data_IF_697764966168
#
_entry.id   IF_697764966168
#
_cell.length_a   1.000
_cell.length_b   1.000
_cell.length_c   1.000
_cell.angle_alpha   90.00
_cell.angle_beta   90.00
_cell.angle_gamma   90.00
#
_symmetry.space_group_name_H-M   'P 1'
#
loop_
_entity.id
_entity.type
_entity.pdbx_description
1 polymer ?
#
# COMPACT_ATOMS: atom_id res chain seq x y z
N UNK A 1 -3.94 21.05 -11.72
CA UNK A 1 -3.42 20.33 -10.81
C UNK A 1 -1.84 21.45 -10.84
N UNK A 2 -1.65 22.16 -9.91
CA UNK A 2 -0.11 23.18 -10.35
C UNK A 2 0.91 22.46 -9.72
N UNK A 3 2.22 22.69 -9.73
CA UNK A 3 3.24 21.72 -9.36
C UNK A 3 3.42 21.51 -7.80
N UNK A 4 2.68 22.23 -6.90
CA UNK A 4 2.93 21.51 -5.36
C UNK A 4 1.78 20.24 -5.40
N UNK A 5 0.48 20.86 -6.14
CA UNK A 5 -0.24 19.06 -5.99
C UNK A 5 0.76 17.98 -6.25
N UNK A 6 1.15 18.51 -7.80
CA UNK A 6 2.11 16.98 -8.49
C UNK A 6 2.95 16.31 -7.42
N UNK A 7 3.88 17.36 -6.86
CA UNK A 7 4.70 17.13 -5.44
C UNK A 7 4.18 16.27 -4.65
N UNK A 8 3.05 17.01 -4.46
CA UNK A 8 2.25 16.25 -2.99
C UNK A 8 1.95 14.40 -3.50
N UNK A 9 1.45 14.47 -4.80
CA UNK A 9 0.45 13.23 -5.06
C UNK A 9 1.78 12.10 -5.50
N UNK A 10 3.09 12.65 -5.87
CA UNK A 10 4.43 11.77 -5.77
C UNK A 10 5.03 11.74 -5.07
N UNK A 11 4.85 12.07 -3.85
CA UNK A 11 5.56 12.31 -2.11
C UNK A 11 4.96 11.17 -1.33
N UNK A 12 3.58 11.29 -1.91
CA UNK A 12 2.46 10.12 -1.02
C UNK A 12 2.41 8.70 -1.80
N UNK A 13 2.33 8.94 -3.82
CA UNK A 13 2.81 7.34 -3.87
C UNK A 13 3.81 6.99 -3.48
N UNK A 14 4.80 7.61 -3.45
CA UNK A 14 6.51 6.89 -2.81
C UNK A 14 6.24 6.20 -1.47
N UNK A 15 5.62 6.81 -0.60
CA UNK A 15 5.29 6.26 0.44
C UNK A 15 4.79 5.00 0.57
N UNK A 16 3.06 5.46 -0.24
CA UNK A 16 2.13 3.62 -0.19
C UNK A 16 3.39 2.61 -0.93
N UNK A 17 3.97 3.21 -1.80
CA UNK A 17 4.80 2.20 -2.66
C UNK A 17 5.73 1.03 -1.54
N UNK A 18 6.57 2.38 -0.83
CA UNK A 18 7.33 2.16 0.62
C UNK A 18 6.32 0.79 1.31
N UNK A 19 5.25 1.06 1.53
CA UNK A 19 4.57 0.24 2.39
C UNK A 19 4.05 -0.66 2.19
N UNK A 20 3.52 -0.50 0.89
CA UNK A 20 3.64 -2.12 0.27
C UNK A 20 4.60 -3.59 -0.21
N UNK A 21 5.63 -2.33 -0.30
CA UNK A 21 6.96 -3.60 0.22
C UNK A 21 7.29 -4.05 1.16
N UNK A 22 6.72 -3.25 2.38
CA UNK A 22 6.72 -4.01 4.09
C UNK A 22 5.69 -5.24 4.24
N UNK A 23 4.14 -5.08 3.29
CA UNK A 23 3.61 -6.13 3.51
C UNK A 23 4.23 -7.49 3.04
N UNK A 24 4.75 -7.89 2.19
CA UNK A 24 5.21 -8.70 1.48
C UNK A 24 4.27 -10.48 1.66
N UNK A 25 3.40 -10.08 1.37
CA UNK A 25 2.23 -10.61 2.16
C UNK A 25 2.76 -12.49 1.53
N UNK A 26 3.32 -12.80 0.35
CA UNK A 26 3.90 -14.03 -0.14
C UNK A 26 5.22 -13.91 -0.22
N UNK A 27 5.99 -13.33 0.36
CA UNK A 27 7.43 -13.62 0.60
C UNK A 27 8.05 -13.62 -0.15
N UNK A 28 7.62 -12.98 -1.40
CA UNK A 28 8.84 -12.44 -2.84
C UNK A 28 9.86 -11.72 -2.50
N UNK A 29 10.12 -10.75 -1.72
CA UNK A 29 10.90 -9.50 -0.80
C UNK A 29 11.78 -10.75 0.20
N UNK A 30 12.02 -11.59 -0.41
CA UNK A 30 12.50 -12.96 0.47
C UNK A 30 14.17 -11.67 1.24
N UNK A 31 14.13 -10.75 0.42
CA UNK A 31 15.72 -10.43 1.11
C UNK A 31 15.94 -9.17 0.66
N UNK A 32 16.09 -8.20 1.75
CA UNK A 32 16.20 -6.55 1.66
C UNK A 32 17.67 -6.22 1.16
N UNK A 33 18.39 -7.18 1.36
CA UNK A 33 20.03 -7.24 0.73
C UNK A 33 20.02 -7.74 -0.64
N UNK A 34 19.12 -8.34 -1.33
CA UNK A 34 19.22 -9.13 -2.66
C UNK A 34 19.16 -7.87 -3.95
N UNK A 35 19.89 -7.43 -4.57
CA UNK A 35 19.55 -6.29 -5.56
C UNK A 35 18.89 -7.01 -6.63
N UNK A 36 18.44 -7.73 -6.47
CA UNK A 36 17.52 -8.65 -7.92
C UNK A 36 16.26 -8.82 -7.60
N UNK A 37 16.06 -8.63 -6.09
CA UNK A 37 14.80 -9.03 -5.50
C UNK A 37 14.08 -7.65 -6.71
N UNK A 38 12.61 -8.14 -6.69
CA UNK A 38 11.57 -7.28 -7.77
C UNK A 38 10.69 -6.85 -6.69
N UNK A 39 11.53 -5.96 -6.10
CA UNK A 39 11.02 -4.09 -5.57
C UNK A 39 10.19 -3.86 -5.81
N UNK A 40 10.04 -3.39 -7.38
CA UNK A 40 8.88 -2.70 -7.78
C UNK A 40 8.09 -3.49 -8.40
N UNK A 41 7.66 -5.07 -7.96
CA UNK A 41 6.04 -5.56 -8.46
C UNK A 41 5.06 -4.89 -7.75
N UNK A 42 5.18 -4.38 -6.58
CA UNK A 42 4.10 -4.13 -5.56
C UNK A 42 3.81 -2.79 -6.16
N UNK A 43 4.46 -1.76 -7.04
CA UNK A 43 4.60 -0.24 -7.01
C UNK A 43 3.45 0.10 -8.10
N UNK A 44 3.09 -1.47 -8.99
CA UNK A 44 1.70 -0.95 -9.56
C UNK A 44 0.74 -1.15 -9.10
N UNK A 45 0.47 -1.50 -7.44
CA UNK A 45 -0.64 -1.66 -7.01
C UNK A 45 -1.14 -0.25 -6.27
N UNK A 46 -0.10 0.61 -5.93
CA UNK A 46 -0.18 1.61 -5.34
C UNK A 46 -0.84 3.20 -5.49
N UNK A 47 -1.14 3.13 -6.70
CA UNK A 47 -2.22 4.03 -7.16
C UNK A 47 -3.27 3.94 -6.53
N UNK A 48 -3.76 2.84 -6.48
CA UNK A 48 -5.23 2.07 -6.66
C UNK A 48 -5.16 2.17 -4.81
N UNK A 49 -4.16 1.31 -3.85
CA UNK A 49 -4.03 1.99 -2.82
C UNK A 49 -4.03 3.39 -2.34
N UNK A 50 -3.89 4.26 -2.76
CA UNK A 50 -3.36 5.59 -2.48
C UNK A 50 -5.24 5.76 -2.60
N UNK A 51 -5.35 5.93 -3.84
CA UNK A 51 -6.85 6.61 -3.61
C UNK A 51 -7.97 5.87 -2.88
N UNK A 52 -7.72 4.33 -2.42
CA UNK A 52 -8.84 4.45 -1.44
C UNK A 52 -8.30 5.20 0.20
N UNK A 53 -7.20 5.33 0.24
CA UNK A 53 -6.49 6.15 1.62
C UNK A 53 -7.45 7.52 1.44
N UNK A 54 -6.74 7.81 0.35
CA UNK A 54 -6.86 9.25 -0.04
C UNK A 54 -8.83 9.94 -0.27
N UNK A 55 -9.51 8.48 -0.58
CA UNK A 55 -11.04 8.92 -0.25
C UNK A 55 -11.57 8.38 1.27
N UNK A 56 -10.39 8.14 2.12
CA UNK A 56 -10.85 7.76 3.40
C UNK A 56 -11.42 6.56 3.47
N UNK A 57 -11.48 5.31 2.93
CA UNK A 57 -11.99 4.12 2.99
C UNK A 57 -11.66 3.75 4.06
N UNK A 58 -13.16 2.59 3.88
CA UNK A 58 -13.47 2.23 5.43
C UNK A 58 -12.15 0.60 5.52
N UNK A 59 -11.36 -0.21 6.53
CA UNK A 59 -10.37 -1.18 6.46
C UNK A 59 -10.84 -2.27 5.64
N UNK A 60 -12.15 -2.72 5.71
CA UNK A 60 -13.39 -4.07 4.72
C UNK A 60 -12.97 -3.70 3.42
N UNK A 61 -13.17 -2.85 3.11
CA UNK A 61 -13.13 -2.40 1.44
C UNK A 61 -11.85 -2.09 0.80
N UNK A 62 -10.75 -1.64 1.46
CA UNK A 62 -8.91 -1.87 1.13
C UNK A 62 -8.91 -3.48 1.35
N UNK A 63 -9.47 -4.31 2.26
CA UNK A 63 -8.74 -5.69 2.57
C UNK A 63 -9.71 -6.42 1.48
N UNK A 64 -10.66 -6.42 1.40
CA UNK A 64 -11.06 -6.75 0.15
C UNK A 64 -10.68 -6.96 -1.62
N UNK A 65 -10.24 -5.55 -1.53
CA UNK A 65 -9.35 -5.14 -3.06
C UNK A 65 -8.00 -5.79 -2.61
N UNK A 66 -6.99 -5.52 -1.29
CA UNK A 66 -5.54 -6.40 -1.11
C UNK A 66 -5.82 -7.72 -1.44
N UNK A 67 -7.19 -8.62 -0.99
CA UNK A 67 -7.43 -9.94 -0.65
C UNK A 67 -7.63 -10.61 -2.38
N UNK A 68 -8.40 -9.53 -3.10
CA UNK A 68 -8.60 -9.90 -4.55
C UNK A 68 -7.07 -10.23 -5.49
N UNK A 69 -6.18 -9.16 -5.16
CA UNK A 69 -4.84 -8.62 -5.65
C UNK A 69 -4.12 -10.20 -5.51
N UNK A 70 -4.10 -10.67 -3.90
CA UNK A 70 -3.48 -11.58 -4.10
C UNK A 70 -3.58 -13.12 -4.48
N UNK A 71 -4.96 -12.73 -4.54
CA UNK A 71 -5.92 -14.09 -5.33
C UNK A 71 -6.38 -14.31 -6.54
N UNK A 72 -6.06 -13.23 -7.60
CA UNK A 72 -6.69 -12.95 -8.74
C UNK A 72 -5.52 -12.97 -9.25
N UNK A 73 -4.66 -12.00 -8.74
CA UNK A 73 -3.72 -11.44 -9.94
C UNK A 73 -2.35 -12.44 -9.79
N UNK A 74 -2.04 -12.25 -8.12
CA UNK A 74 -0.78 -13.40 -7.64
C UNK A 74 -0.83 -14.76 -7.54
N UNK A 75 -2.58 -15.45 -7.50
CA UNK A 75 -2.88 -16.79 -7.70
C UNK A 75 -2.24 -17.01 -6.14
N UNK A 76 -1.99 -16.68 -5.21
CA UNK A 76 -1.72 -17.16 -4.03
C UNK A 76 -3.49 -16.66 -3.13
N UNK A 77 -3.51 -18.14 -2.27
CA UNK A 77 -4.83 -18.60 -2.01
C UNK A 77 -4.60 -17.59 0.19
N UNK A 78 -4.25 -17.00 -0.01
CA UNK A 78 -3.96 -16.01 1.56
C UNK A 78 -5.19 -16.09 2.31
N UNK A 79 -5.77 -16.30 3.35
CA UNK A 79 -6.58 -15.63 4.10
C UNK A 79 -7.38 -14.18 4.00
N UNK A 80 -8.49 -13.97 3.72
CA UNK A 80 -9.22 -12.58 3.68
C UNK A 80 -8.24 -11.97 5.40
N UNK A 81 -8.49 -12.54 6.31
CA UNK A 81 -7.58 -11.80 7.87
C UNK A 81 -6.44 -11.28 7.57
N UNK A 82 -5.42 -11.72 6.97
CA UNK A 82 -4.37 -11.25 6.17
C UNK A 82 -4.41 -9.99 5.64
N UNK A 83 -5.08 -10.05 4.97
CA UNK A 83 -5.72 -8.81 4.32
C UNK A 83 -6.31 -7.92 4.77
N UNK A 84 -6.96 -8.28 5.80
CA UNK A 84 -7.52 -6.80 6.81
C UNK A 84 -6.75 -6.41 7.35
N UNK A 85 -5.82 -7.66 8.42
CA UNK A 85 -4.74 -6.84 9.02
C UNK A 85 -3.93 -6.06 8.88
N UNK A 86 -3.47 -6.39 7.51
CA UNK A 86 -2.83 -5.67 7.00
C UNK A 86 -3.54 -3.93 6.46
N UNK A 87 -4.82 -3.84 5.98
CA UNK A 87 -5.39 -2.88 5.59
C UNK A 87 -5.67 -1.94 7.02
N UNK A 88 -6.28 -2.43 8.06
CA UNK A 88 -6.12 -1.68 9.17
C UNK A 88 -4.69 -1.19 9.84
N UNK A 89 -3.48 -1.91 9.90
CA UNK A 89 -2.19 -1.37 9.65
C UNK A 89 -2.00 -0.25 8.78
N UNK A 90 -2.15 -0.31 7.86
CA UNK A 90 -2.08 0.94 6.48
C UNK A 90 -2.76 2.01 6.70
N UNK A 91 -4.00 1.68 6.81
CA UNK A 91 -4.86 3.02 7.41
C UNK A 91 -3.91 3.76 8.59
N UNK A 92 -4.17 3.07 9.55
CA UNK A 92 -3.72 3.63 10.85
C UNK A 92 -2.24 4.49 10.16
N UNK A 93 -1.03 4.15 9.54
CA UNK A 93 -0.19 4.80 9.28
C UNK A 93 -0.38 5.86 8.08
N UNK A 94 -1.57 5.45 7.15
CA UNK A 94 -2.08 6.58 6.51
C UNK A 94 -2.68 8.10 7.08
N UNK A 95 -2.88 8.04 8.60
CA UNK A 95 -4.10 8.93 9.31
C UNK A 95 -2.72 9.93 10.04
N UNK A 96 -2.10 8.46 10.80
CA UNK A 96 -0.72 8.84 11.52
C UNK A 96 0.07 10.27 10.54
N UNK A 97 0.33 9.95 8.89
CA UNK A 97 1.28 10.15 8.76
C UNK A 97 0.61 11.72 7.74
N UNK A 98 -0.49 12.09 7.71
CA UNK A 98 -1.49 12.78 7.58
C UNK A 98 -1.65 14.17 8.72
N UNK A 99 -1.54 13.72 9.63
CA UNK A 99 -1.39 14.06 11.11
C UNK A 99 -0.43 15.18 11.13
N UNK A 100 0.88 13.96 11.12
CA UNK A 100 2.18 14.86 11.00
C UNK A 100 2.23 15.87 10.05
N UNK A 101 1.95 15.86 8.37
CA UNK A 101 2.42 16.54 7.79
C UNK A 101 1.25 17.66 7.96
N UNK A 102 0.26 17.81 8.49
CA UNK A 102 -0.52 18.61 8.78
C UNK A 102 -0.81 19.49 10.27
N UNK A 103 0.85 19.09 11.05
CA UNK A 103 0.65 19.50 12.21
C UNK A 103 2.01 20.47 12.40
N UNK A 104 2.32 20.59 11.69
CA UNK A 104 3.27 22.08 10.85
C UNK A 104 2.58 23.27 10.59
#
# INVERSE_FOLDING_TARGET
MNNVQRKEIRDDLRAVEYELRSWDPIGVILDPDDPDAPLDEYDSYAPVVLKFLRDGAAADALARHLHKLTTEHMGVPLPLERSQKYAESLIGWWKARKKGINAV
#
